data_IF_721867021107
#
_entry.id   IF_721867021107
#
_cell.length_a   1.000
_cell.length_b   1.000
_cell.length_c   1.000
_cell.angle_alpha   90.00
_cell.angle_beta   90.00
_cell.angle_gamma   90.00
#
_symmetry.space_group_name_H-M   'P 1'
#
loop_
_entity.id
_entity.type
_entity.pdbx_description
1 polymer ?
#
# COMPACT_ATOMS: atom_id res chain seq x y z
N UNK A 1 9.72 -23.27 -12.52
CA UNK A 1 9.43 -24.33 -11.66
C UNK A 1 8.45 -23.50 -10.79
N UNK A 2 7.34 -23.76 -10.44
CA UNK A 2 6.95 -23.65 -8.88
C UNK A 2 7.85 -24.41 -7.98
N UNK A 3 7.65 -23.56 -6.45
CA UNK A 3 8.59 -23.93 -5.51
C UNK A 3 8.11 -25.01 -5.04
N UNK A 4 6.70 -25.37 -4.66
CA UNK A 4 6.29 -26.39 -4.14
C UNK A 4 5.18 -27.37 -4.90
N UNK A 5 5.30 -28.28 -5.66
CA UNK A 5 4.36 -29.55 -6.50
C UNK A 5 3.22 -29.93 -6.08
N UNK A 6 2.87 -29.35 -4.43
CA UNK A 6 1.51 -29.27 -3.59
C UNK A 6 1.42 -28.68 -2.78
N UNK A 7 0.93 -28.29 -1.88
CA UNK A 7 0.02 -27.49 -0.89
C UNK A 7 1.11 -27.84 0.56
N UNK A 8 1.72 -27.34 0.95
CA UNK A 8 2.12 -27.71 2.33
C UNK A 8 1.41 -27.80 3.52
N UNK A 9 0.90 -28.67 4.37
CA UNK A 9 0.02 -29.28 5.16
C UNK A 9 -0.09 -29.22 6.70
N UNK A 10 -0.34 -29.07 7.63
CA UNK A 10 -0.55 -29.40 8.88
C UNK A 10 0.73 -29.18 9.47
N UNK A 11 1.68 -29.67 10.42
CA UNK A 11 3.00 -29.34 11.30
C UNK A 11 3.88 -29.49 10.51
N UNK A 12 3.92 -30.78 9.60
CA UNK A 12 5.51 -31.51 8.50
C UNK A 12 5.25 -30.44 7.33
N UNK A 13 3.69 -29.85 6.96
CA UNK A 13 4.20 -28.81 5.44
C UNK A 13 4.32 -27.33 6.33
N UNK A 14 4.17 -27.08 7.87
CA UNK A 14 4.87 -25.71 8.47
C UNK A 14 6.35 -25.90 8.39
N UNK A 15 6.74 -27.33 8.90
CA UNK A 15 8.32 -27.48 9.19
C UNK A 15 8.95 -27.44 7.75
N UNK A 16 8.23 -27.84 6.55
CA UNK A 16 8.51 -27.78 5.35
C UNK A 16 9.10 -26.25 4.39
N UNK A 17 8.49 -25.17 4.59
CA UNK A 17 8.44 -24.52 4.03
C UNK A 17 9.33 -23.41 4.94
N UNK A 18 9.33 -23.73 6.16
CA UNK A 18 10.66 -23.12 7.38
C UNK A 18 11.85 -23.51 6.35
N UNK A 19 11.66 -25.03 6.22
CA UNK A 19 13.56 -25.90 6.07
C UNK A 19 13.84 -25.28 4.47
N UNK A 20 12.86 -24.92 3.51
CA UNK A 20 12.76 -24.40 2.51
C UNK A 20 13.59 -23.28 2.65
N UNK A 21 13.01 -21.80 3.70
CA UNK A 21 13.23 -20.96 3.67
C UNK A 21 15.01 -20.76 4.00
N UNK A 22 15.20 -21.47 5.05
CA UNK A 22 16.33 -21.55 5.70
C UNK A 22 17.59 -21.72 4.46
N UNK A 23 17.03 -22.78 3.63
CA UNK A 23 18.07 -23.91 2.80
C UNK A 23 18.15 -22.25 1.34
N UNK A 24 17.11 -21.87 0.63
CA UNK A 24 17.05 -20.58 -0.43
C UNK A 24 17.57 -19.39 0.69
N UNK A 25 17.15 -18.76 1.32
CA UNK A 25 18.10 -18.08 2.12
C UNK A 25 19.72 -17.49 2.14
N UNK A 26 19.78 -19.71 3.04
CA UNK A 26 21.17 -19.94 2.84
C UNK A 26 21.79 -19.93 1.71
N UNK A 27 21.21 -20.19 0.31
CA UNK A 27 21.83 -20.03 -1.25
C UNK A 27 22.10 -18.67 -2.05
N UNK A 28 21.28 -17.53 -1.11
CA UNK A 28 21.10 -16.41 -1.48
C UNK A 28 21.59 -15.24 -0.26
N UNK A 29 22.51 -15.48 0.42
CA UNK A 29 22.61 -14.94 1.33
C UNK A 29 23.02 -13.17 0.99
N UNK A 30 23.66 -13.18 -0.64
CA UNK A 30 23.99 -11.51 -1.16
C UNK A 30 22.81 -10.90 -1.15
N UNK A 31 21.53 -11.69 -1.47
CA UNK A 31 20.01 -10.28 -1.52
C UNK A 31 18.73 -10.66 -0.41
N UNK A 32 19.36 -11.79 0.06
CA UNK A 32 18.32 -12.70 1.20
C UNK A 32 19.00 -12.94 2.76
N UNK A 33 17.65 -12.09 4.03
CA UNK A 33 18.47 -12.42 4.78
C UNK A 33 16.86 -13.01 5.90
N UNK A 34 17.20 -14.18 6.78
CA UNK A 34 15.59 -14.35 7.61
C UNK A 34 15.77 -13.60 8.93
N UNK A 35 15.06 -12.84 9.44
CA UNK A 35 14.90 -12.62 10.92
C UNK A 35 13.77 -13.49 11.69
N UNK A 36 13.46 -13.76 13.06
CA UNK A 36 12.85 -14.47 13.61
C UNK A 36 12.00 -12.93 14.36
N UNK A 37 10.43 -12.31 13.71
CA UNK A 37 10.09 -11.49 14.55
C UNK A 37 9.45 -11.64 15.24
N UNK A 38 9.08 -12.67 16.10
CA UNK A 38 8.72 -13.14 17.42
C UNK A 38 7.91 -14.75 16.70
N UNK A 39 7.34 -15.01 18.33
CA UNK A 39 6.83 -16.66 18.12
C UNK A 39 5.31 -16.59 18.77
N UNK A 40 4.77 -17.24 18.26
CA UNK A 40 3.22 -17.30 18.12
C UNK A 40 3.08 -18.19 19.45
N UNK A 41 1.97 -17.83 20.32
CA UNK A 41 1.60 -18.58 21.57
C UNK A 41 1.68 -20.19 21.78
N UNK A 42 1.67 -20.81 21.03
CA UNK A 42 2.33 -22.23 20.68
C UNK A 42 3.48 -22.33 19.89
N UNK A 43 4.54 -21.59 19.98
CA UNK A 43 5.76 -21.82 20.31
C UNK A 43 6.76 -22.08 19.07
N UNK A 44 5.79 -21.25 18.12
CA UNK A 44 6.08 -21.35 16.79
C UNK A 44 6.74 -20.27 16.34
N UNK A 45 8.36 -20.06 15.87
CA UNK A 45 8.59 -18.90 15.35
C UNK A 45 7.79 -18.58 13.97
N UNK A 46 8.03 -17.05 14.00
CA UNK A 46 7.36 -16.40 12.67
C UNK A 46 8.49 -15.16 12.04
N UNK A 47 8.61 -16.20 11.04
CA UNK A 47 9.82 -15.69 10.02
C UNK A 47 9.06 -14.26 8.95
N UNK A 48 10.45 -13.77 9.34
CA UNK A 48 10.84 -12.25 7.93
C UNK A 48 11.70 -12.82 6.69
N UNK A 49 11.33 -12.29 5.57
CA UNK A 49 12.46 -12.58 4.70
C UNK A 49 12.84 -11.31 4.04
N UNK A 50 13.74 -10.82 4.61
CA UNK A 50 14.12 -9.49 4.08
C UNK A 50 15.11 -9.86 2.49
N UNK A 51 14.52 -9.12 1.52
CA UNK A 51 15.00 -8.82 0.32
C UNK A 51 15.37 -8.04 -0.51
N UNK A 52 16.90 -7.75 -0.52
CA UNK A 52 17.27 -6.38 -0.82
C UNK A 52 18.73 -5.97 -1.66
N UNK A 53 19.07 -5.60 -2.23
CA UNK A 53 20.52 -4.99 -2.86
C UNK A 53 21.49 -4.29 -1.76
N UNK A 54 22.23 -5.17 -0.90
CA UNK A 54 23.15 -4.56 0.06
C UNK A 54 24.32 -3.78 -0.33
N UNK A 55 24.57 -3.52 -1.21
CA UNK A 55 25.41 -2.41 -2.33
C UNK A 55 24.68 -0.99 -2.44
N UNK A 56 23.23 -0.85 -2.25
CA UNK A 56 22.77 0.77 -2.19
C UNK A 56 22.04 0.39 -1.14
N UNK A 57 22.65 1.93 -0.72
CA UNK A 57 21.98 2.32 1.26
C UNK A 57 20.17 1.97 1.09
N UNK A 58 20.38 1.64 2.53
CA UNK A 58 18.56 1.76 2.71
C UNK A 58 17.87 2.68 2.75
N UNK A 59 18.41 3.74 2.90
CA UNK A 59 18.20 5.46 3.44
C UNK A 59 17.52 5.76 1.88
N UNK A 60 17.72 5.11 1.02
CA UNK A 60 17.19 5.66 -0.91
C UNK A 60 16.35 4.58 -1.19
N UNK A 61 16.07 3.73 -0.27
CA UNK A 61 15.47 2.73 -0.97
C UNK A 61 13.79 2.60 0.13
N UNK A 62 12.60 2.38 -1.20
CA UNK A 62 11.06 2.14 -0.46
C UNK A 62 10.80 0.60 0.52
N UNK A 63 10.10 0.64 1.24
CA UNK A 63 10.00 -0.91 2.08
C UNK A 63 8.47 -0.89 1.51
N UNK A 64 8.65 -2.35 1.02
CA UNK A 64 7.69 -3.04 0.31
C UNK A 64 7.26 -4.15 1.72
N UNK A 65 6.08 -4.38 1.90
CA UNK A 65 5.76 -5.39 2.90
C UNK A 65 4.78 -6.25 2.23
N UNK A 66 5.02 -7.95 2.46
CA UNK A 66 4.24 -8.78 1.52
C UNK A 66 3.95 -9.61 3.44
N UNK A 67 2.18 -9.75 3.40
CA UNK A 67 1.89 -10.85 4.63
C UNK A 67 1.19 -11.81 3.92
N UNK A 68 1.45 -13.02 4.61
CA UNK A 68 0.83 -14.32 3.76
C UNK A 68 0.49 -14.89 5.35
N UNK A 69 -0.85 -15.82 5.25
CA UNK A 69 -0.57 -17.08 5.92
C UNK A 69 -1.13 -16.90 7.21
N UNK A 70 -2.37 -15.35 7.48
CA UNK A 70 -2.80 -14.79 8.60
C UNK A 70 -3.91 -15.99 8.69
N UNK A 71 -4.82 -16.45 8.29
CA UNK A 71 -5.66 -17.53 8.35
C UNK A 71 -5.34 -18.93 7.93
N UNK A 72 -5.54 -19.84 8.61
CA UNK A 72 -4.45 -21.05 8.56
C UNK A 72 -5.15 -21.86 7.14
N UNK A 73 -6.18 -21.46 7.13
CA UNK A 73 -7.60 -22.63 6.07
C UNK A 73 -7.17 -21.76 4.66
N UNK A 74 -6.55 -20.75 4.62
CA UNK A 74 -6.28 -19.77 3.17
C UNK A 74 -4.84 -20.30 3.15
N UNK A 75 -5.48 -21.64 2.19
CA UNK A 75 -4.37 -22.54 1.41
C UNK A 75 -3.32 -22.04 0.83
N UNK A 76 -3.55 -21.36 -0.03
CA UNK A 76 -3.27 -20.56 -1.30
C UNK A 76 -2.40 -19.70 -0.81
N UNK A 77 -2.54 -18.79 0.24
CA UNK A 77 -1.37 -18.19 0.87
C UNK A 77 -0.19 -19.12 1.00
N UNK A 78 0.34 -20.15 1.97
CA UNK A 78 0.88 -20.95 1.93
C UNK A 78 2.19 -21.71 0.66
N UNK A 79 1.75 -21.28 -0.63
CA UNK A 79 2.67 -21.11 -1.78
C UNK A 79 3.20 -20.35 -2.56
N UNK A 80 2.27 -19.17 -2.59
CA UNK A 80 2.72 -17.94 -3.16
C UNK A 80 3.78 -16.98 -2.81
N UNK A 81 4.22 -16.76 -0.66
CA UNK A 81 5.02 -16.11 -0.24
C UNK A 81 6.32 -17.24 -0.61
N UNK A 82 6.13 -18.23 -0.46
CA UNK A 82 7.75 -18.70 -1.46
C UNK A 82 7.91 -18.56 -2.66
N UNK A 83 6.83 -18.58 -3.44
CA UNK A 83 7.03 -17.93 -4.83
C UNK A 83 7.67 -16.45 -4.78
N UNK A 84 7.12 -15.61 -4.35
CA UNK A 84 7.45 -14.74 -4.41
C UNK A 84 8.58 -14.13 -4.24
N UNK A 85 9.41 -14.99 -2.67
CA UNK A 85 10.64 -15.13 -2.20
C UNK A 85 11.67 -15.73 -3.29
N UNK A 86 11.14 -16.34 -3.60
CA UNK A 86 11.81 -16.87 -4.75
C UNK A 86 12.23 -16.15 -6.42
N UNK A 87 11.03 -15.35 -6.60
CA UNK A 87 11.12 -14.36 -7.74
C UNK A 87 12.01 -13.35 -7.23
N UNK A 88 11.56 -12.78 -6.06
CA UNK A 88 12.80 -11.79 -5.45
C UNK A 88 14.20 -11.90 -5.69
N UNK A 89 14.80 -12.81 -5.40
CA UNK A 89 16.26 -13.53 -5.57
C UNK A 89 16.56 -13.82 -7.12
N UNK A 90 15.89 -13.60 -8.03
CA UNK A 90 16.01 -13.96 -9.65
C UNK A 90 16.67 -12.32 -10.10
N UNK A 91 16.86 -12.88 -11.31
CA UNK A 91 17.61 -11.67 -11.78
C UNK A 91 16.27 -10.67 -12.18
N UNK A 92 14.80 -11.02 -12.68
CA UNK A 92 14.13 -9.82 -13.24
C UNK A 92 13.64 -9.05 -11.98
N UNK A 93 14.17 -9.56 -10.58
CA UNK A 93 13.72 -8.60 -9.80
C UNK A 93 14.99 -7.49 -9.08
N UNK A 94 16.14 -7.65 -9.86
CA UNK A 94 17.08 -7.12 -9.42
C UNK A 94 16.65 -5.40 -8.83
N UNK A 95 16.22 -4.78 -10.46
CA UNK A 95 15.74 -3.39 -10.25
C UNK A 95 15.19 -3.08 -8.94
N UNK A 96 14.30 -4.09 -8.31
CA UNK A 96 13.52 -3.97 -6.88
C UNK A 96 14.34 -3.83 -6.02
N UNK A 97 15.33 -5.06 -5.82
CA UNK A 97 16.28 -4.83 -5.04
C UNK A 97 17.30 -3.80 -5.02
N UNK A 98 17.43 -2.98 -5.74
CA UNK A 98 18.19 -1.72 -5.85
C UNK A 98 17.18 -0.50 -5.29
N UNK A 99 15.99 -0.79 -5.63
CA UNK A 99 15.50 0.52 -5.08
C UNK A 99 14.28 0.20 -3.68
N UNK A 100 14.21 -0.99 -3.57
CA UNK A 100 13.61 -1.36 -2.18
C UNK A 100 14.38 -2.58 -1.11
N UNK A 101 13.68 -2.47 -0.01
CA UNK A 101 13.87 -3.61 0.82
C UNK A 101 11.84 -4.28 0.94
N UNK A 102 12.09 -5.61 0.19
CA UNK A 102 11.23 -6.24 0.11
C UNK A 102 11.07 -7.11 1.69
N UNK A 103 10.00 -6.97 2.47
CA UNK A 103 10.12 -8.07 3.70
C UNK A 103 8.78 -9.01 3.65
N UNK A 104 8.99 -9.88 3.01
CA UNK A 104 8.14 -11.08 3.08
C UNK A 104 7.88 -11.73 4.53
N UNK A 105 6.57 -11.67 5.11
CA UNK A 105 6.16 -12.83 6.21
C UNK A 105 5.40 -13.53 5.82
N UNK A 106 6.07 -14.83 5.28
CA UNK A 106 5.29 -16.40 4.90
C UNK A 106 3.82 -16.97 5.47
N UNK A 107 4.17 -16.52 6.92
CA UNK A 107 3.18 -17.50 7.46
C UNK A 107 3.11 -16.74 8.87
N UNK A 108 2.42 -15.49 8.92
CA UNK A 108 2.17 -14.73 9.82
C UNK A 108 1.33 -15.50 11.40
N UNK A 109 0.40 -16.12 10.93
CA UNK A 109 -0.66 -17.33 11.87
C UNK A 109 -0.35 -18.49 11.77
N UNK A 110 1.38 -19.13 12.25
CA UNK A 110 2.06 -20.80 12.07
C UNK A 110 0.61 -21.32 13.29
N UNK A 111 0.18 -21.64 13.86
CA UNK A 111 -1.08 -22.17 14.98
C UNK A 111 -2.27 -22.08 13.88
N UNK A 112 -2.90 -21.07 13.15
CA UNK A 112 -3.76 -21.53 12.59
C UNK A 112 -3.24 -22.55 11.07
N UNK A 113 -2.40 -22.43 10.66
CA UNK A 113 -1.73 -23.22 9.19
C UNK A 113 -1.60 -24.42 9.96
N UNK A 114 -0.95 -24.89 11.29
CA UNK A 114 -0.60 -26.11 11.63
C UNK A 114 -2.31 -26.66 12.08
N UNK A 115 -3.39 -26.13 12.74
CA UNK A 115 -4.72 -26.63 12.55
C UNK A 115 -5.44 -26.65 11.58
N UNK A 116 -5.00 -26.22 10.59
CA UNK A 116 -5.74 -25.84 9.52
C UNK A 116 -6.98 -24.90 10.15
N UNK A 117 -7.07 -24.18 10.99
CA UNK A 117 -8.24 -23.06 10.79
C UNK A 117 -7.81 -21.74 11.07
N UNK A 118 -8.93 -20.79 10.52
CA UNK A 118 -8.90 -19.46 10.88
C UNK A 118 -7.95 -18.93 11.98
N UNK A 119 -8.28 -19.43 13.44
CA UNK A 119 -7.43 -19.03 14.53
C UNK A 119 -6.91 -17.37 14.52
N UNK A 120 -7.57 -16.62 14.32
CA UNK A 120 -7.23 -15.28 14.06
C UNK A 120 -8.53 -14.27 14.58
N UNK A 121 -8.69 -13.50 14.74
CA UNK A 121 -10.21 -12.63 14.85
C UNK A 121 -10.49 -12.29 13.39
N UNK A 122 -11.45 -12.47 13.24
CA UNK A 122 -12.27 -11.67 12.09
C UNK A 122 -13.12 -10.15 11.70
N UNK A 123 -12.52 -9.55 13.21
CA UNK A 123 -12.74 -8.02 13.12
C UNK A 123 -11.67 -7.29 13.97
N UNK A 124 -10.56 -7.71 14.19
CA UNK A 124 -9.07 -6.79 14.37
C UNK A 124 -7.76 -7.64 14.33
N UNK A 125 -6.64 -7.65 14.66
CA UNK A 125 -5.66 -7.78 14.66
C UNK A 125 -5.35 -8.39 16.23
N UNK A 126 -5.04 -9.64 15.99
CA UNK A 126 -5.28 -10.64 17.37
C UNK A 126 -3.70 -9.96 18.46
N UNK A 127 -3.16 -10.15 19.42
CA UNK A 127 -2.04 -9.49 20.03
C UNK A 127 -0.96 -10.09 19.76
N UNK A 128 -0.60 -11.03 18.61
CA UNK A 128 0.59 -11.32 18.29
C UNK A 128 0.91 -10.95 17.30
N UNK A 129 -0.19 -10.51 16.14
CA UNK A 129 -0.30 -10.05 15.21
C UNK A 129 0.24 -8.21 15.18
N UNK A 130 -0.43 -7.70 16.75
CA UNK A 130 -0.24 -6.50 16.50
C UNK A 130 1.66 -6.41 16.88
N UNK A 131 2.14 -7.18 18.03
CA UNK A 131 2.97 -7.13 18.59
C UNK A 131 3.97 -7.81 17.31
N UNK A 132 3.99 -8.42 16.87
CA UNK A 132 4.74 -9.07 15.66
C UNK A 132 5.20 -7.91 14.36
N UNK A 133 4.08 -7.75 14.20
CA UNK A 133 3.54 -6.64 13.04
C UNK A 133 4.15 -5.46 13.26
N UNK A 134 3.76 -4.68 14.72
CA UNK A 134 3.59 -3.12 14.75
C UNK A 134 5.02 -3.19 15.62
N UNK A 135 5.86 -4.04 15.91
CA UNK A 135 7.27 -3.76 16.31
C UNK A 135 8.15 -3.80 14.79
N UNK A 136 7.86 -4.70 13.66
CA UNK A 136 8.75 -5.09 12.51
C UNK A 136 8.25 -3.41 11.61
N UNK A 137 6.92 -3.19 11.46
CA UNK A 137 6.90 -2.03 10.70
C UNK A 137 7.17 -0.28 11.91
N UNK A 138 7.41 -0.58 12.78
CA UNK A 138 8.08 0.47 13.80
C UNK A 138 9.58 0.64 13.55
N UNK A 139 10.09 -0.30 12.65
CA UNK A 139 10.93 0.07 12.51
C UNK A 139 11.60 0.45 11.09
N UNK A 140 10.73 -0.69 10.10
CA UNK A 140 10.58 -0.53 9.05
C UNK A 140 9.32 -0.45 8.22
N UNK A 141 8.79 1.15 8.51
CA UNK A 141 7.75 1.93 8.38
C UNK A 141 6.95 1.83 6.86
N UNK A 142 6.11 0.87 6.34
CA UNK A 142 6.21 0.31 4.85
C UNK A 142 5.38 2.12 3.99
N UNK A 143 5.89 1.71 3.04
CA UNK A 143 5.59 2.92 1.64
C UNK A 143 4.40 1.83 0.92
N UNK A 144 4.88 0.82 0.94
CA UNK A 144 3.52 -0.67 -0.12
C UNK A 144 2.93 -1.27 0.99
N UNK A 145 2.44 -2.05 1.47
CA UNK A 145 1.51 -3.53 1.63
C UNK A 145 0.68 -4.30 1.07
N UNK A 146 0.87 -5.73 0.85
CA UNK A 146 -0.05 -6.54 0.47
C UNK A 146 -0.55 -7.32 1.38
N UNK A 147 -1.79 -8.01 1.74
CA UNK A 147 -1.65 -8.99 2.51
C UNK A 147 -2.77 -10.09 1.75
N UNK A 148 -2.02 -11.44 1.66
CA UNK A 148 -2.73 -12.15 1.17
C UNK A 148 -3.50 -12.99 2.21
N UNK A 149 -4.51 -13.10 1.15
CA UNK A 149 -5.26 -14.05 1.50
C UNK A 149 -5.69 -15.42 0.81
N UNK A 150 -6.80 -16.20 0.86
CA UNK A 150 -7.12 -17.36 -0.25
C UNK A 150 -8.53 -18.05 -0.15
N UNK A 151 -9.57 -17.67 -1.32
CA UNK A 151 -10.74 -18.37 -1.22
C UNK A 151 -10.63 -20.28 -1.51
N UNK A 152 -11.32 -20.62 0.03
CA UNK A 152 -11.88 -22.07 -0.29
C UNK A 152 -12.66 -22.00 -0.81
N UNK A 153 -13.60 -23.97 -0.51
CA UNK A 153 -14.65 -24.34 -1.04
C UNK A 153 -16.40 -23.43 -0.42
N UNK A 154 -15.68 -22.64 0.68
CA UNK A 154 -17.18 -22.09 1.39
C UNK A 154 -16.80 -20.82 2.00
N UNK A 155 -15.24 -20.56 0.99
CA UNK A 155 -14.77 -18.84 1.75
C UNK A 155 -15.28 -18.20 0.19
N UNK A 156 -15.34 -16.69 -0.01
CA UNK A 156 -16.21 -15.76 -0.45
C UNK A 156 -16.92 -15.52 -0.93
N UNK A 157 -17.59 -14.76 -1.64
CA UNK A 157 -19.04 -14.16 -1.70
C UNK A 157 -20.11 -14.70 -1.47
N UNK A 158 -21.03 -14.33 -0.87
CA UNK A 158 -21.93 -15.17 -0.62
C UNK A 158 -22.92 -15.58 -1.86
N UNK A 159 -22.69 -14.46 -2.46
CA UNK A 159 -23.81 -14.37 -4.14
C UNK A 159 -22.72 -14.85 -5.44
N UNK A 160 -21.46 -14.79 -4.93
CA UNK A 160 -20.87 -15.52 -5.90
C UNK A 160 -19.92 -16.16 -5.43
N UNK A 161 -19.37 -17.36 -5.75
CA UNK A 161 -18.54 -18.56 -5.54
C UNK A 161 -17.92 -18.92 -6.60
N UNK A 162 -17.62 -18.22 -7.41
CA UNK A 162 -16.45 -18.29 -8.70
C UNK A 162 -15.48 -18.64 -8.36
N UNK A 163 -14.77 -18.45 -9.58
CA UNK A 163 -13.31 -19.11 -9.97
C UNK A 163 -12.32 -18.20 -9.98
N UNK A 164 -12.77 -16.63 -9.79
CA UNK A 164 -12.09 -15.49 -10.08
C UNK A 164 -11.25 -15.29 -8.71
N UNK A 165 -10.15 -14.92 -8.78
CA UNK A 165 -9.37 -14.45 -8.09
C UNK A 165 -9.38 -12.29 -7.83
N UNK A 166 -9.28 -12.04 -6.76
CA UNK A 166 -9.61 -10.34 -5.86
C UNK A 166 -8.37 -9.83 -5.57
N UNK A 167 -8.75 -8.57 -6.52
CA UNK A 167 -7.80 -7.47 -5.96
C UNK A 167 -8.61 -6.25 -5.15
N UNK A 168 -8.32 -6.09 -3.56
CA UNK A 168 -9.07 -5.29 -2.89
C UNK A 168 -7.99 -4.39 -2.72
N UNK A 169 -8.20 -2.95 -3.00
CA UNK A 169 -7.23 -1.53 -3.36
C UNK A 169 -8.06 -1.35 -1.53
N UNK A 170 -7.29 -1.21 -0.80
CA UNK A 170 -7.72 -1.81 0.57
C UNK A 170 -7.84 -0.29 1.90
N UNK A 171 -7.64 0.70 0.86
CA UNK A 171 -7.75 2.09 1.36
C UNK A 171 -9.73 2.68 1.76
N UNK A 172 -9.47 2.54 3.01
CA UNK A 172 -10.71 2.53 3.72
C UNK A 172 -11.16 4.32 3.90
N UNK A 173 -10.38 5.35 3.38
CA UNK A 173 -10.59 6.36 3.44
C UNK A 173 -10.69 7.06 2.01
N UNK A 174 -11.52 8.08 1.54
CA UNK A 174 -11.88 9.12 0.87
C UNK A 174 -11.12 10.30 1.12
N UNK A 175 -9.54 9.88 1.38
CA UNK A 175 -8.74 10.85 1.71
C UNK A 175 -7.94 11.37 0.13
N UNK A 176 -7.83 12.51 -0.10
CA UNK A 176 -7.46 13.47 -0.77
C UNK A 176 -7.62 12.72 -2.33
N UNK A 177 -6.91 11.75 -3.26
CA UNK A 177 -6.96 11.20 -4.11
C UNK A 177 -6.64 9.59 -3.68
N UNK A 178 -6.76 9.15 -3.02
CA UNK A 178 -5.52 7.96 -1.99
C UNK A 178 -7.03 6.95 -3.19
N UNK A 179 -8.27 7.42 -3.04
CA UNK A 179 -9.34 5.88 -3.99
C UNK A 179 -8.88 5.94 -5.64
N UNK A 180 -8.50 7.00 -6.15
CA UNK A 180 -7.93 7.08 -7.24
C UNK A 180 -6.79 6.49 -7.12
N UNK A 181 -5.62 6.75 -7.02
CA UNK A 181 -4.46 5.91 -7.20
C UNK A 181 -4.35 4.19 -6.58
N UNK A 182 -4.96 4.24 -5.20
CA UNK A 182 -5.21 2.66 -5.48
C UNK A 182 -6.51 1.95 -6.33
N UNK A 183 -7.24 2.64 -6.91
CA UNK A 183 -7.68 2.08 -8.13
C UNK A 183 -7.25 1.82 -9.53
N UNK A 184 -6.38 3.00 -9.54
CA UNK A 184 -5.34 3.12 -11.13
C UNK A 184 -3.88 2.03 -11.04
N UNK A 185 -3.51 1.85 -9.67
CA UNK A 185 -2.13 0.75 -9.12
C UNK A 185 -2.90 -0.47 -8.80
N UNK A 186 -4.28 -0.96 -8.68
CA UNK A 186 -4.98 -2.06 -8.61
C UNK A 186 -5.44 -2.61 -10.02
N UNK A 187 -5.49 -1.84 -11.24
CA UNK A 187 -5.98 -1.61 -12.45
C UNK A 187 -4.40 -2.40 -13.18
N UNK A 188 -3.45 -1.69 -12.83
CA UNK A 188 -1.90 -2.54 -13.65
C UNK A 188 -1.64 -3.55 -13.04
N UNK A 189 -2.15 -3.80 -11.69
CA UNK A 189 -2.14 -5.24 -11.14
C UNK A 189 -2.55 -6.16 -11.99
N UNK A 190 -4.01 -6.18 -12.05
CA UNK A 190 -5.22 -6.63 -12.36
C UNK A 190 -4.44 -6.69 -14.32
N UNK A 191 -4.32 -5.93 -14.67
CA UNK A 191 -3.80 -6.30 -16.33
C UNK A 191 -2.26 -7.25 -16.37
N UNK A 192 -1.81 -6.89 -15.44
CA UNK A 192 -0.52 -7.95 -15.46
C UNK A 192 -0.72 -9.56 -15.16
N UNK A 193 -1.52 -9.46 -13.91
CA UNK A 193 -2.19 -10.74 -13.78
C UNK A 193 -3.02 -11.68 -14.96
N UNK A 194 -3.87 -10.95 -15.96
CA UNK A 194 -4.52 -11.31 -16.87
C UNK A 194 -3.49 -11.40 -18.06
N UNK A 195 -2.74 -10.75 -18.26
CA UNK A 195 -1.61 -11.11 -19.59
C UNK A 195 -0.78 -12.20 -19.22
N UNK A 196 -0.96 -12.67 -17.85
CA UNK A 196 -0.28 -14.49 -17.60
C UNK A 196 -1.33 -15.48 -17.56
N UNK A 197 -2.49 -14.81 -17.72
CA UNK A 197 -3.54 -15.65 -17.87
C UNK A 197 -4.56 -16.07 -16.23
N UNK A 198 -4.12 -14.87 -15.35
CA UNK A 198 -4.96 -15.13 -14.01
C UNK A 198 -6.14 -14.23 -13.81
N UNK A 199 -7.36 -14.08 -13.88
CA UNK A 199 -8.36 -13.16 -13.93
C UNK A 199 -8.47 -13.00 -12.72
N UNK A 200 -8.18 -11.60 -12.86
CA UNK A 200 -8.45 -10.60 -11.42
C UNK A 200 -9.89 -9.95 -11.35
N UNK A 201 -10.48 -10.25 -10.34
CA UNK A 201 -11.83 -8.77 -10.05
C UNK A 201 -11.11 -7.29 -9.34
N UNK A 202 -11.40 -6.50 -9.21
CA UNK A 202 -10.79 -5.40 -8.05
C UNK A 202 -12.36 -5.28 -7.46
N UNK A 203 -12.46 -5.50 -6.07
CA UNK A 203 -13.68 -5.31 -5.63
C UNK A 203 -13.32 -4.14 -4.93
N UNK A 204 -14.61 -2.67 -5.25
CA UNK A 204 -14.49 -1.70 -4.15
C UNK A 204 -14.99 -2.03 -2.79
N UNK A 205 -14.83 -1.18 -1.83
CA UNK A 205 -15.61 -1.04 -0.73
C UNK A 205 -16.48 -1.64 -0.73
N UNK A 206 -17.78 -0.76 -1.78
CA UNK A 206 -19.02 -1.34 -1.77
C UNK A 206 -18.82 -2.71 -2.70
N UNK A 207 -18.49 -3.10 -3.38
CA UNK A 207 -18.38 -4.82 -3.10
C UNK A 207 -18.33 -5.47 -2.22
N UNK A 208 -17.11 -5.38 -1.45
CA UNK A 208 -17.09 -5.74 -0.11
C UNK A 208 -18.52 -6.16 1.06
N UNK A 209 -18.80 -5.42 0.55
CA UNK A 209 -19.77 -4.78 1.67
C UNK A 209 -21.34 -5.50 1.13
N UNK A 210 -21.49 -5.94 -0.42
CA UNK A 210 -22.17 -7.25 -1.27
C UNK A 210 -21.72 -8.52 -0.62
N UNK A 211 -20.23 -8.63 -0.99
CA UNK A 211 -19.13 -9.85 -0.51
C UNK A 211 -19.95 -10.58 0.88
N UNK A 212 -19.66 -9.85 1.85
CA UNK A 212 -20.08 -9.94 3.02
C UNK A 212 -21.03 -10.72 4.00
N UNK A 213 -21.60 -9.17 2.86
CA UNK A 213 -23.24 -9.48 3.82
C UNK A 213 -24.47 -9.26 2.98
N UNK A 214 -24.01 -9.98 1.89
CA UNK A 214 -25.45 -10.55 0.85
C UNK A 214 -25.61 -11.88 1.37
N UNK A 215 -27.09 -11.88 0.92
CA UNK A 215 -27.78 -12.95 1.08
C UNK A 215 -27.70 -14.35 -0.16
N UNK A 216 -27.81 -15.23 0.46
CA UNK A 216 -27.03 -17.16 -0.70
C UNK A 216 -28.55 -17.10 -1.33
N UNK A 217 -29.41 -16.37 -1.09
CA UNK A 217 -31.22 -16.98 -1.71
C UNK A 217 -31.41 -15.67 -2.78
N UNK A 218 -31.68 -15.97 -3.61
CA UNK A 218 -31.75 -14.80 -5.42
C UNK A 218 -33.15 -14.19 -4.55
N UNK A 219 -33.18 -13.13 -4.83
CA UNK A 219 -34.85 -11.93 -4.35
C UNK A 219 -35.01 -11.01 -3.45
N UNK A 220 -33.43 -11.57 -2.29
CA UNK A 220 -33.84 -11.41 -0.69
C UNK A 220 -33.68 -10.02 0.00
N UNK A 221 -32.87 -9.39 -1.08
CA UNK A 221 -32.04 -8.00 -0.67
C UNK A 221 -32.29 -7.19 -2.17
N UNK A 222 -32.93 -5.87 -1.95
CA UNK A 222 -32.91 -4.99 -2.58
C UNK A 222 -31.82 -4.67 -3.18
N UNK A 223 -31.05 -3.84 -4.33
CA UNK A 223 -30.11 -2.81 -4.35
C UNK A 223 -30.10 -1.55 -3.64
N UNK A 224 -30.97 -1.56 -2.76
CA UNK A 224 -31.01 -0.21 -2.23
C UNK A 224 -29.44 0.16 -0.88
N UNK A 225 -28.57 0.27 -1.89
CA UNK A 225 -27.47 0.92 -1.26
C UNK A 225 -26.84 0.30 0.63
N UNK A 226 -25.97 -0.40 0.72
CA UNK A 226 -25.62 -1.19 1.89
C UNK A 226 -24.65 -0.20 3.04
N UNK A 227 -25.46 0.82 2.56
CA UNK A 227 -24.44 2.61 3.22
C UNK A 227 -23.93 2.17 4.89
N UNK A 228 -24.78 1.47 5.16
CA UNK A 228 -24.54 1.25 6.94
C UNK A 228 -23.75 -0.04 7.30
N UNK A 229 -23.41 -0.78 6.26
CA UNK A 229 -22.50 -2.03 6.27
C UNK A 229 -21.08 -1.53 5.48
N UNK A 230 -21.25 -0.70 4.76
CA UNK A 230 -19.99 -0.43 4.30
C UNK A 230 -19.39 0.63 4.94
N UNK A 231 -20.23 0.96 6.45
CA UNK A 231 -19.44 1.47 7.22
C UNK A 231 -18.68 0.64 8.19
N UNK A 232 -18.82 -0.64 8.91
CA UNK A 232 -18.52 -1.83 9.37
C UNK A 232 -16.80 -2.51 8.74
N UNK A 233 -17.04 -1.97 7.06
CA UNK A 233 -15.73 -1.70 6.64
C UNK A 233 -15.29 -0.89 6.44
N UNK A 234 -15.31 0.28 6.40
CA UNK A 234 -14.78 1.79 6.51
C UNK A 234 -14.11 1.65 8.19
N UNK A 235 -14.72 1.25 8.72
CA UNK A 235 -14.14 1.54 10.33
C UNK A 235 -12.70 1.05 10.71
N UNK A 236 -11.73 1.06 9.59
CA UNK A 236 -10.44 0.92 10.72
C UNK A 236 -10.58 1.58 12.04
N UNK A 237 -10.28 1.11 13.44
CA UNK A 237 -10.53 2.07 14.26
C UNK A 237 -9.21 3.32 14.44
N UNK A 238 -9.53 4.45 14.60
CA UNK A 238 -8.55 5.55 14.55
C UNK A 238 -7.71 5.19 15.49
N UNK A 239 -8.05 4.57 16.35
CA UNK A 239 -6.89 3.86 17.79
C UNK A 239 -6.26 2.34 17.39
N UNK A 240 -6.56 1.83 16.09
CA UNK A 240 -5.50 1.12 15.88
C UNK A 240 -4.68 1.34 15.32
N UNK A 241 -3.39 1.63 16.09
CA UNK A 241 -2.20 2.31 15.72
C UNK A 241 -1.05 1.02 16.21
N UNK A 242 -1.42 -0.08 15.86
CA UNK A 242 -0.34 -0.93 16.23
C UNK A 242 0.10 -0.59 17.94
N UNK A 243 -0.50 0.01 18.32
CA UNK A 243 -0.37 0.12 20.08
C UNK A 243 -1.61 0.74 20.58
N UNK A 244 -2.39 -0.48 21.78
CA UNK A 244 -2.85 -0.55 22.35
C UNK A 244 -4.53 -0.72 22.28
N UNK A 245 -5.90 -0.64 22.79
CA UNK A 245 -6.06 -2.48 23.84
C UNK A 245 -7.19 -3.13 23.14
N UNK A 246 -7.44 -4.42 23.71
CA UNK A 246 -8.46 -5.56 23.42
C UNK A 246 -9.66 -5.40 22.65
N UNK A 247 -10.27 -3.85 23.01
CA UNK A 247 -11.68 -3.81 22.34
C UNK A 247 -12.19 -3.42 21.40
N UNK A 248 -10.70 -3.02 20.31
CA UNK A 248 -11.39 -2.23 18.81
C UNK A 248 -11.53 -3.46 17.86
N UNK A 249 -12.45 -2.68 17.06
CA UNK A 249 -13.61 -3.28 16.19
C UNK A 249 -13.23 -3.57 14.52
N UNK A 250 -13.56 -4.13 13.82
CA UNK A 250 -13.02 -4.55 12.87
C UNK A 250 -11.86 -4.40 11.52
N UNK A 251 -10.95 -5.31 11.77
CA UNK A 251 -9.72 -5.43 10.56
C UNK A 251 -9.81 -7.14 10.14
N UNK A 252 -10.03 -6.70 8.92
CA UNK A 252 -9.63 -8.06 8.02
C UNK A 252 -8.41 -8.39 7.18
N UNK A 253 -7.72 -7.20 7.23
CA UNK A 253 -6.83 -7.20 6.95
C UNK A 253 -5.76 -6.23 7.30
N UNK A 254 -4.43 -6.94 7.61
CA UNK A 254 -2.85 -6.24 8.45
C UNK A 254 -2.70 -5.15 7.76
N UNK A 255 -2.87 -4.55 6.32
CA UNK A 255 -2.68 -3.58 6.43
C UNK A 255 -3.25 -2.03 6.27
N UNK A 256 -4.90 -2.17 6.76
CA UNK A 256 -5.00 -1.17 7.39
C UNK A 256 -4.61 -0.40 8.37
N UNK A 257 -4.18 -0.89 9.35
CA UNK A 257 -3.72 0.39 10.46
C UNK A 257 -2.39 0.38 9.72
N UNK A 258 -1.55 -0.05 8.81
CA UNK A 258 -0.28 0.75 8.09
C UNK A 258 -0.44 1.82 7.43
N UNK A 259 -1.81 1.67 6.49
CA UNK A 259 -2.63 2.68 6.40
C UNK A 259 -2.61 4.31 7.21
N UNK A 260 -3.88 4.10 8.40
CA UNK A 260 -3.66 4.97 9.36
C UNK A 260 -2.58 5.79 9.82
N UNK A 261 -1.55 4.89 10.14
CA UNK A 261 -0.42 5.07 11.04
C UNK A 261 0.80 5.71 9.61
N UNK A 262 1.22 5.21 8.63
CA UNK A 262 1.96 5.93 7.88
C UNK A 262 1.53 6.49 6.65
N UNK A 263 0.55 5.85 6.15
CA UNK A 263 0.03 6.71 4.87
C UNK A 263 0.55 5.38 3.97
N UNK A 264 0.60 4.10 4.01
CA UNK A 264 1.02 3.05 2.95
C UNK A 264 0.03 2.91 2.32
N UNK A 265 0.50 2.62 0.71
CA UNK A 265 -0.05 1.99 -0.26
C UNK A 265 -0.58 0.61 0.13
N UNK A 266 -1.62 0.27 0.15
CA UNK A 266 -2.10 -0.92 0.80
C UNK A 266 -3.48 -1.68 -0.28
N UNK A 267 -2.93 -2.88 -0.13
CA UNK A 267 -3.73 -4.26 -0.82
C UNK A 267 -4.49 -5.40 -0.26
N UNK A 268 -5.64 -5.55 0.22
CA UNK A 268 -5.66 -7.13 0.24
C UNK A 268 -6.16 -7.99 -1.35
N UNK A 269 -5.05 -9.01 -0.92
CA UNK A 269 -5.09 -10.38 -2.26
C UNK A 269 -6.01 -11.91 -2.04
N UNK A 270 -7.06 -11.90 -2.97
CA UNK A 270 -7.54 -12.83 -2.40
C UNK A 270 -7.09 -13.91 -3.75
N UNK A 271 -6.50 -14.96 -3.53
CA UNK A 271 -6.28 -16.17 -4.57
C UNK A 271 -6.98 -17.00 -4.36
N UNK A 272 -7.38 -17.87 -5.24
CA UNK A 272 -7.92 -19.04 -4.98
C UNK A 272 -8.09 -20.58 -5.26
N UNK A 273 -7.89 -21.14 -4.27
CA UNK A 273 -7.16 -22.44 -3.99
C UNK A 273 -8.33 -23.11 -3.94
N UNK A 274 -9.41 -23.08 -4.14
CA UNK A 274 -10.51 -24.32 -4.24
C UNK A 274 -10.79 -24.56 -5.87
N UNK A 275 -10.59 -23.06 -6.65
CA UNK A 275 -10.73 -22.92 -8.00
C UNK A 275 -9.39 -23.52 -8.45
N UNK A 276 -8.29 -23.00 -8.50
CA UNK A 276 -7.40 -23.29 -8.46
C UNK A 276 -6.39 -24.89 -7.87
N UNK A 277 -6.07 -25.78 -8.34
CA UNK A 277 -6.28 -27.37 -7.91
C UNK A 277 -4.69 -27.99 -7.79
N UNK A 278 -3.45 -26.74 -8.39
CA UNK A 278 -2.20 -27.03 -8.92
C UNK A 278 -1.57 -26.19 -7.99
N UNK A 279 -0.71 -26.44 -6.87
CA UNK A 279 -0.29 -25.65 -5.98
C UNK A 279 0.82 -24.15 -6.87
N UNK A 280 1.60 -24.84 -8.20
CA UNK A 280 1.85 -23.79 -8.68
C UNK A 280 1.13 -23.03 -9.69
N UNK A 281 -0.05 -23.03 -9.90
CA UNK A 281 -0.96 -22.33 -10.93
C UNK A 281 -1.69 -21.08 -9.59
N UNK A 282 -1.64 -21.39 -8.80
CA UNK A 282 -1.92 -20.67 -6.70
C UNK A 282 -0.59 -19.55 -6.98
N UNK A 283 0.28 -20.17 -6.79
CA UNK A 283 1.84 -19.77 -6.44
C UNK A 283 1.75 -18.19 -7.62
N UNK A 284 1.71 -18.67 -8.87
CA UNK A 284 2.03 -17.57 -9.99
C UNK A 284 0.70 -16.63 -9.78
N UNK A 285 -0.56 -17.21 -10.03
CA UNK A 285 -1.68 -16.26 -9.67
C UNK A 285 -1.53 -15.16 -8.81
N UNK A 286 -0.92 -15.38 -7.38
CA UNK A 286 -0.35 -14.74 -6.64
C UNK A 286 0.82 -13.70 -6.72
N UNK A 287 2.03 -14.18 -7.65
CA UNK A 287 3.11 -13.98 -7.67
C UNK A 287 2.30 -12.88 -9.17
N UNK A 288 1.92 -13.04 -10.01
CA UNK A 288 1.78 -12.06 -10.92
C UNK A 288 1.58 -10.69 -10.41
N UNK A 289 0.38 -10.39 -9.94
CA UNK A 289 -0.25 -9.02 -9.63
C UNK A 289 1.22 -8.18 -8.40
N UNK A 290 1.49 -9.02 -7.90
CA UNK A 290 2.32 -8.61 -6.63
C UNK A 290 3.86 -8.04 -7.36
N UNK A 291 4.12 -9.03 -8.30
CA UNK A 291 5.41 -8.39 -9.14
C UNK A 291 5.34 -7.29 -10.05
N UNK A 292 3.89 -7.18 -10.32
CA UNK A 292 3.50 -5.94 -10.65
C UNK A 292 3.28 -4.98 -9.85
N UNK A 293 3.03 -4.95 -8.76
CA UNK A 293 3.05 -4.09 -7.62
C UNK A 293 4.11 -3.36 -7.27
N UNK A 294 5.03 -4.18 -7.30
CA UNK A 294 6.71 -4.72 -7.03
C UNK A 294 7.15 -3.45 -7.89
N UNK A 295 7.09 -3.98 -9.52
CA UNK A 295 7.76 -2.95 -10.50
C UNK A 295 7.74 -1.50 -10.10
N UNK A 296 5.93 -1.23 -9.78
CA UNK A 296 5.32 0.27 -9.61
C UNK A 296 6.48 0.71 -8.86
N UNK A 297 6.47 0.26 -7.88
CA UNK A 297 7.69 0.73 -6.58
C UNK A 297 8.65 1.44 -7.23
N UNK A 298 9.41 0.86 -8.61
CA UNK A 298 10.78 0.90 -9.12
C UNK A 298 10.29 2.01 -10.53
N UNK A 299 9.06 2.79 -10.86
CA UNK A 299 8.48 3.66 -11.74
C UNK A 299 8.46 5.56 -10.93
N UNK A 300 8.72 6.17 -11.69
CA UNK A 300 8.08 7.48 -11.52
C UNK A 300 6.67 7.87 -11.99
N UNK A 301 5.51 7.63 -11.35
CA UNK A 301 4.33 8.13 -11.84
C UNK A 301 4.44 9.62 -12.24
N UNK A 302 3.32 9.92 -13.57
CA UNK A 302 3.46 11.11 -14.36
C UNK A 302 3.05 11.95 -13.05
N UNK A 303 2.33 12.40 -11.93
CA UNK A 303 2.20 12.82 -11.19
C UNK A 303 3.18 13.24 -9.98
N UNK A 304 4.08 11.84 -9.38
CA UNK A 304 5.01 11.67 -8.65
C UNK A 304 5.76 12.62 -8.98
N UNK A 305 6.85 13.53 -8.30
CA UNK A 305 8.34 14.06 -8.31
C UNK A 305 9.56 13.18 -8.56
N UNK A 306 9.29 11.95 -7.25
CA UNK A 306 10.36 11.02 -6.78
C UNK A 306 10.06 9.82 -7.80
N UNK A 307 10.82 8.72 -8.05
CA UNK A 307 10.56 7.24 -8.09
C UNK A 307 9.79 6.73 -6.85
N UNK A 308 8.72 5.84 -7.09
CA UNK A 308 8.22 5.01 -5.73
C UNK A 308 7.19 4.85 -6.04
N UNK A 309 6.26 4.51 -4.84
CA UNK A 309 5.04 4.48 -4.55
C UNK A 309 4.23 5.73 -4.41
N UNK A 310 3.24 5.57 -5.33
CA UNK A 310 2.36 7.17 -5.45
C UNK A 310 1.81 7.38 -4.17
N UNK A 311 2.31 7.58 -2.76
CA UNK A 311 1.52 7.50 -1.28
C UNK A 311 2.36 9.27 -0.83
N UNK A 312 2.34 9.90 -2.01
CA UNK A 312 2.40 11.43 -1.61
C UNK A 312 2.18 12.51 -1.49
N UNK A 313 1.00 12.00 -2.10
CA UNK A 313 -0.17 13.11 -1.99
C UNK A 313 -1.08 12.56 -0.61
N UNK A 314 -0.97 13.97 0.26
CA UNK A 314 -0.99 13.84 1.89
C UNK A 314 -2.06 14.54 1.73
N UNK A 315 -2.20 15.47 1.27
CA UNK A 315 -3.69 16.45 1.78
C UNK A 315 -4.01 16.73 0.08
N UNK A 316 -4.89 17.45 -0.12
CA UNK A 316 -5.66 18.14 -1.46
C UNK A 316 -6.11 16.96 -2.64
N UNK A 317 -5.77 17.25 -3.90
CA UNK A 317 -5.90 16.21 -5.57
C UNK A 317 -5.12 16.88 -6.10
N UNK A 318 -5.01 16.02 -7.60
CA UNK A 318 -3.88 15.94 -8.50
C UNK A 318 -3.55 17.70 -8.95
N UNK A 319 -4.99 18.55 -8.27
CA UNK A 319 -4.60 19.98 -9.21
C UNK A 319 -3.62 21.35 -8.00
N UNK A 320 -3.74 20.63 -7.04
CA UNK A 320 -3.05 20.99 -5.85
C UNK A 320 -2.86 20.01 -4.88
N UNK A 321 -1.99 19.41 -3.90
CA UNK A 321 -1.86 19.07 -3.07
C UNK A 321 -0.52 19.73 -1.57
N UNK A 322 -0.83 18.76 -0.58
CA UNK A 322 0.27 18.81 0.31
C UNK A 322 1.47 17.40 0.10
N UNK A 323 2.30 17.68 0.23
CA UNK A 323 3.51 16.53 -0.12
C UNK A 323 4.31 16.29 0.76
N UNK A 324 4.75 15.28 1.05
CA UNK A 324 6.38 14.76 1.48
C UNK A 324 7.30 15.67 1.18
N UNK A 325 8.72 15.88 1.61
CA UNK A 325 9.96 15.94 1.57
C UNK A 325 10.96 15.63 2.00
N UNK A 326 11.94 15.25 1.28
CA UNK A 326 12.67 15.04 1.79
C UNK A 326 14.09 14.27 -0.06
N UNK A 327 14.99 14.08 0.06
CA UNK A 327 16.20 13.47 -0.86
C UNK A 327 15.89 12.37 -1.00
N UNK A 328 15.96 11.65 -0.06
CA UNK A 328 15.86 9.95 -0.29
C UNK A 328 14.55 9.38 0.26
N UNK A 329 14.40 8.09 0.21
CA UNK A 329 12.79 7.37 0.00
C UNK A 329 12.98 7.29 1.85
N UNK A 330 13.66 7.12 2.62
CA UNK A 330 13.39 7.68 3.87
C UNK A 330 13.55 8.92 4.65
N UNK A 331 14.16 10.04 4.40
CA UNK A 331 13.80 11.57 4.52
C UNK A 331 11.94 11.59 3.92
N UNK A 332 11.54 11.34 2.88
CA UNK A 332 10.33 11.23 2.58
C UNK A 332 9.31 10.66 2.91
N UNK A 333 9.38 9.51 3.77
CA UNK A 333 9.05 8.49 4.55
C UNK A 333 8.62 9.08 5.96
N UNK A 334 9.54 9.95 6.36
CA UNK A 334 9.65 10.37 7.49
C UNK A 334 8.61 11.70 7.71
N UNK A 335 8.82 12.40 6.20
CA UNK A 335 7.83 13.51 5.93
C UNK A 335 6.48 13.40 6.13
N UNK A 336 6.42 11.91 5.32
CA UNK A 336 5.26 11.91 4.98
C UNK A 336 4.35 11.24 6.45
N UNK A 337 4.80 10.41 7.10
CA UNK A 337 4.59 10.01 8.37
C UNK A 337 4.23 11.32 9.15
N UNK A 338 5.15 12.44 9.53
CA UNK A 338 4.49 13.73 9.84
C UNK A 338 3.56 14.35 9.68
N UNK A 339 3.46 14.46 8.41
CA UNK A 339 2.21 15.20 7.55
C UNK A 339 0.99 14.49 7.74
N UNK A 340 1.31 13.17 7.42
CA UNK A 340 0.06 12.30 7.80
C UNK A 340 -0.31 12.04 9.29
N UNK A 341 0.20 12.32 10.45
CA UNK A 341 -0.24 12.41 11.67
C UNK A 341 -0.83 13.41 11.97
N UNK A 342 -0.57 14.92 11.33
CA UNK A 342 -1.32 15.83 11.05
C UNK A 342 -2.86 16.50 10.11
N UNK A 343 -2.79 15.20 9.44
CA UNK A 343 -3.51 15.92 8.39
C UNK A 343 -5.37 16.59 8.57
N UNK A 344 -5.59 16.05 9.57
CA UNK A 344 -7.30 16.81 9.81
C UNK A 344 -6.67 18.24 10.32
N UNK A 345 -5.23 18.95 10.69
CA UNK A 345 -4.96 20.35 11.32
C UNK A 345 -4.67 20.56 9.65
N UNK A 346 -4.60 20.27 8.46
CA UNK A 346 -5.04 20.91 7.40
C UNK A 346 -6.04 21.54 6.97
N UNK A 347 -6.45 22.98 6.06
CA UNK A 347 -7.33 22.51 5.39
C UNK A 347 -7.27 22.32 4.10
N UNK A 348 -8.41 22.47 3.26
CA UNK A 348 -8.14 21.60 1.65
C UNK A 348 -7.15 23.20 1.21
N UNK A 349 -5.81 22.93 0.29
CA UNK A 349 -5.35 23.55 -0.62
C UNK A 349 -6.28 24.54 -1.63
N UNK A 350 -5.97 25.42 -1.63
CA UNK A 350 -6.58 26.14 -2.63
C UNK A 350 -5.95 26.93 -3.49
N UNK A 351 -6.29 27.12 -4.91
CA UNK A 351 -5.58 27.67 -5.95
C UNK A 351 -6.65 28.85 -6.69
N UNK A 352 -5.70 30.10 -7.36
CA UNK A 352 -6.73 30.55 -7.74
C UNK A 352 -5.75 31.33 -8.81
N UNK A 353 -6.73 31.44 -9.88
CA UNK A 353 -5.65 32.23 -11.36
C UNK A 353 -6.07 33.50 -11.55
N UNK A 354 -5.56 34.93 -10.43
CA UNK A 354 -6.29 35.72 -10.54
C UNK A 354 -6.13 36.76 -11.75
N UNK A 355 -5.22 36.26 -12.55
CA UNK A 355 -5.08 37.29 -13.89
C UNK A 355 -4.39 36.00 -14.55
N UNK A 356 -3.97 36.04 -16.28
CA UNK A 356 -3.06 35.22 -16.81
C UNK A 356 -1.94 34.79 -16.68
N UNK A 357 -1.20 35.58 -15.89
CA UNK A 357 0.27 35.66 -15.23
C UNK A 357 0.23 35.47 -14.26
N UNK A 358 -0.60 34.94 -13.32
CA UNK A 358 -0.81 35.05 -11.44
C UNK A 358 -1.33 33.91 -11.12
N UNK A 359 -0.91 32.90 -10.33
CA UNK A 359 -1.50 32.00 -9.47
C UNK A 359 -1.68 32.30 -8.06
N UNK A 360 -2.57 32.43 -7.56
CA UNK A 360 -2.22 32.46 -5.89
C UNK A 360 -2.73 31.33 -5.10
N UNK A 361 -1.73 30.35 -4.47
CA UNK A 361 -2.15 29.60 -3.75
C UNK A 361 -2.02 29.27 -2.42
N UNK A 362 -3.04 29.19 -1.40
CA UNK A 362 -3.13 29.01 0.12
C UNK A 362 -3.69 27.00 0.61
N UNK A 363 -2.85 27.39 1.28
CA UNK A 363 -3.16 26.40 2.79
C UNK A 363 -2.71 26.85 4.55
N UNK A 364 -3.57 26.34 4.80
CA UNK A 364 -3.64 27.03 6.24
C UNK A 364 -3.35 25.75 7.23
N UNK A 365 -2.18 25.58 8.30
CA UNK A 365 -2.43 25.10 9.20
C UNK A 365 -2.60 25.47 10.72
N UNK A 366 -3.44 24.25 11.03
CA UNK A 366 -4.18 24.81 12.72
C UNK A 366 -3.28 24.07 13.17
N UNK A 367 -2.48 23.06 13.36
CA UNK A 367 -1.95 22.47 14.39
C UNK A 367 -0.84 22.25 15.20
N UNK A 368 -0.05 21.92 16.09
CA UNK A 368 0.77 22.21 17.26
C UNK A 368 2.20 21.84 17.15
N UNK A 369 1.83 20.77 15.78
CA UNK A 369 3.32 20.35 15.57
C UNK A 369 4.11 21.35 15.06
N UNK A 370 4.56 22.04 15.62
CA UNK A 370 5.57 23.55 15.01
C UNK A 370 6.68 23.19 14.85
N UNK A 371 7.91 23.81 14.27
CA UNK A 371 7.68 24.04 12.71
C UNK A 371 7.31 23.21 11.89
N UNK A 372 6.27 23.14 11.43
CA UNK A 372 5.65 22.13 10.26
C UNK A 372 6.33 22.41 8.94
N UNK A 373 7.23 21.21 8.41
CA UNK A 373 7.22 21.26 7.47
C UNK A 373 6.55 20.38 5.94
N UNK A 374 6.42 20.95 4.78
CA UNK A 374 5.74 20.05 3.77
C UNK A 374 5.99 20.82 2.23
N UNK A 375 5.60 20.30 1.23
CA UNK A 375 5.57 20.88 0.02
C UNK A 375 4.30 21.42 -0.76
N UNK A 376 4.06 22.19 -0.73
CA UNK A 376 2.70 22.91 -1.84
C UNK A 376 3.04 22.15 -2.88
N UNK A 377 2.58 21.15 -3.76
CA UNK A 377 2.61 21.03 -5.16
C UNK A 377 1.45 21.42 -6.11
N UNK A 378 1.45 22.30 -7.03
CA UNK A 378 0.34 22.78 -8.04
C UNK A 378 0.80 21.80 -9.35
N UNK A 379 0.20 21.14 -9.90
CA UNK A 379 -0.27 21.21 -11.36
C UNK A 379 -0.85 22.27 -12.45
N UNK A 380 -0.05 22.59 -13.00
CA UNK A 380 -0.12 23.80 -13.85
C UNK A 380 -0.18 23.05 -15.57
N UNK A 381 -0.35 24.29 -16.39
CA UNK A 381 -0.71 24.04 -17.66
C UNK A 381 0.52 24.61 -18.08
N UNK A 382 1.04 26.41 -17.69
CA UNK A 382 2.22 26.73 -17.32
C UNK A 382 2.95 26.11 -17.28
N UNK A 383 4.16 26.45 -18.82
CA UNK A 383 5.68 25.52 -18.43
C UNK A 383 6.62 26.29 -17.78
N UNK A 384 6.48 27.62 -17.54
CA UNK A 384 7.43 28.50 -17.61
C UNK A 384 6.93 29.50 -16.16
N UNK A 385 7.21 28.95 -15.01
CA UNK A 385 6.76 30.24 -13.65
C UNK A 385 8.44 30.91 -13.36
N UNK A 386 8.24 32.26 -13.69
CA UNK A 386 9.27 33.11 -12.96
C UNK A 386 9.84 32.86 -11.54
N UNK A 387 9.04 32.96 -10.90
CA UNK A 387 9.21 33.50 -9.11
C UNK A 387 7.85 32.74 -8.73
N UNK A 388 7.98 32.49 -7.30
CA UNK A 388 7.77 32.41 -6.45
C UNK A 388 7.63 33.78 -4.98
N UNK A 389 6.50 33.64 -4.34
CA UNK A 389 6.64 34.65 -3.75
C UNK A 389 5.94 34.34 -2.20
N UNK A 390 6.20 34.49 -1.44
CA UNK A 390 5.58 34.09 -0.01
C UNK A 390 5.79 35.34 1.02
N UNK A 391 4.74 36.33 1.34
CA UNK A 391 5.16 37.02 2.46
C UNK A 391 6.21 38.57 2.01
N UNK A 392 6.00 38.41 0.59
CA UNK A 392 6.85 39.43 -0.34
C UNK A 392 8.61 39.31 -0.56
N UNK A 393 8.63 37.66 0.18
CA UNK A 393 10.18 36.90 -0.56
C UNK A 393 9.72 36.10 -1.38
N UNK A 394 10.54 35.79 -2.26
CA UNK A 394 11.08 34.92 -3.06
C UNK A 394 11.30 33.94 -2.21
N UNK A 395 10.53 32.05 -3.00
CA UNK A 395 10.98 31.40 -2.48
C UNK A 395 11.50 30.53 -3.21
N UNK A 396 12.41 29.32 -2.99
CA UNK A 396 12.66 28.49 -3.35
C UNK A 396 11.90 27.33 -4.19
N UNK A 397 12.09 26.97 -5.48
CA UNK A 397 10.93 25.92 -5.82
C UNK A 397 11.60 25.21 -6.61
N UNK A 398 10.87 23.77 -6.90
CA UNK A 398 11.59 22.80 -8.08
C UNK A 398 10.23 22.64 -8.80
N UNK A 399 9.99 21.98 -10.26
CA UNK A 399 9.66 21.81 -11.56
C UNK A 399 9.82 20.62 -11.58
N UNK A 400 9.12 19.48 -12.59
CA UNK A 400 8.80 18.37 -12.75
C UNK A 400 7.68 18.55 -13.87
N UNK A 401 7.58 17.33 -14.88
CA UNK A 401 6.45 17.55 -16.03
C UNK A 401 5.79 16.14 -15.96
N UNK A 402 4.78 16.05 -16.26
CA UNK A 402 4.03 14.64 -16.66
C UNK A 402 3.93 14.99 -18.58
N UNK A 403 3.02 14.41 -18.93
CA UNK A 403 2.50 14.45 -20.72
C UNK A 403 2.50 16.09 -20.76
N UNK A 404 1.33 16.70 -19.99
CA UNK A 404 1.02 17.84 -20.67
C UNK A 404 0.88 19.07 -19.08
N UNK A 405 1.15 18.68 -18.41
CA UNK A 405 1.39 19.48 -17.66
C UNK A 405 3.07 19.53 -17.00
N UNK A 406 3.44 20.89 -15.76
CA UNK A 406 4.32 21.01 -15.56
C UNK A 406 3.52 20.98 -13.66
N UNK A 407 4.37 20.34 -12.63
CA UNK A 407 3.92 20.38 -11.35
C UNK A 407 5.31 21.46 -10.83
N UNK A 408 4.91 21.92 -9.78
CA UNK A 408 5.82 23.45 -9.42
C UNK A 408 5.65 23.08 -7.44
N UNK A 409 6.91 22.72 -7.38
CA UNK A 409 7.22 21.92 -5.84
C UNK A 409 7.35 22.98 -5.23
N UNK A 410 6.48 23.39 -3.99
CA UNK A 410 7.56 24.45 -3.28
C UNK A 410 7.28 24.29 -1.78
N UNK A 411 8.95 23.57 -0.72
CA UNK A 411 8.82 23.56 0.24
C UNK A 411 8.00 24.70 1.13
N UNK A 412 7.75 24.42 2.13
CA UNK A 412 6.95 25.40 2.87
C UNK A 412 7.45 24.83 4.43
N UNK A 413 7.76 26.33 5.14
CA UNK A 413 8.17 25.97 6.19
C UNK A 413 7.19 27.26 7.21
N UNK A 414 6.14 26.37 7.91
CA UNK A 414 5.19 26.73 9.17
C UNK A 414 5.69 27.14 10.08
N UNK A 415 6.59 28.11 10.85
CA UNK A 415 6.86 28.32 12.34
C UNK A 415 5.68 28.43 13.02
N UNK A 416 4.67 28.87 12.74
CA UNK A 416 3.23 29.18 13.84
C UNK A 416 1.67 28.90 12.84
N UNK A 417 1.28 28.18 13.66
CA UNK A 417 -0.30 28.08 13.12
C UNK A 417 -0.72 29.20 12.34
N UNK A 418 -1.34 29.27 10.91
CA UNK A 418 -2.02 30.31 10.12
C UNK A 418 -2.01 29.59 8.68
N UNK A 419 -2.54 30.70 8.12
CA UNK A 419 -2.05 30.53 6.29
C UNK A 419 -0.97 30.79 5.97
N UNK A 420 -0.56 30.03 5.20
CA UNK A 420 0.86 30.25 4.03
C UNK A 420 -0.38 30.45 2.31
N UNK A 421 0.18 31.74 1.73
CA UNK A 421 -0.05 32.34 0.57
C UNK A 421 1.06 32.25 -0.07
N UNK A 422 0.75 31.61 -1.17
CA UNK A 422 1.98 31.80 -2.62
C UNK A 422 1.63 32.77 -3.14
N UNK A 423 2.11 33.55 -3.98
CA UNK A 423 2.02 34.41 -5.40
C UNK A 423 2.76 33.54 -6.40
N UNK A 424 2.93 32.94 -7.55
CA UNK A 424 3.22 32.13 -8.63
C UNK A 424 3.13 33.31 -9.75
N UNK A 425 4.24 33.34 -10.28
CA UNK A 425 4.62 34.38 -11.57
C UNK A 425 4.80 33.47 -12.54
N UNK A 426 3.88 33.19 -13.36
CA UNK A 426 4.27 32.48 -15.10
C UNK A 426 3.73 33.33 -15.76
N UNK A 427 4.03 32.42 -17.46
CA UNK A 427 3.78 33.35 -18.41
C UNK A 427 1.97 32.82 -18.76
N UNK A 428 1.41 33.09 -19.49
CA UNK A 428 0.05 32.78 -19.78
C UNK A 428 0.06 31.31 -20.82
N UNK A 429 -0.65 30.89 -20.61
CA UNK A 429 -0.59 30.17 -22.08
C UNK A 429 -0.56 30.13 -23.27
N UNK A 430 0.03 29.90 -23.91
CA UNK A 430 0.26 30.17 -25.34
C UNK A 430 -0.30 28.65 -26.18
N UNK A 431 -1.79 29.17 -26.31
CA UNK A 431 -2.86 28.45 -27.34
C UNK A 431 -2.21 27.92 -28.47
N UNK A 432 -1.58 26.51 -28.53
CA UNK A 432 -1.43 26.35 -29.79
C UNK A 432 -2.18 26.58 -30.74
N UNK A 433 -2.83 27.07 -31.51
CA UNK A 433 -3.98 27.29 -32.90
C UNK A 433 -3.92 25.74 -33.37
N UNK A 434 -4.37 24.65 -32.70
CA UNK A 434 -4.73 23.40 -33.82
C UNK A 434 -5.52 23.54 -35.38
N UNK A 435 -3.97 23.65 -36.00
CA UNK A 435 -4.29 24.17 -37.39
C UNK A 435 -4.76 22.52 -38.10
#
# INVERSE_FOLDING_TARGET
MAVFDHIPMGEEGLKEIYQWLDDWVGKNKGVARKEIIGTSPDHWDIPAIFVTDENVPNEDKQIAVVTLGRHGQELGTRVVGPEIIHYLCGSDAEEIRKKQVVIVVPVVNPEGFVSNEFRSSMTSLTKTERFVLGRLFKQYPPDMMIDFHSLGKTAGSKYDRGDMEVIIPANTTRWAMDEQIHQSVAQEMQRAAASEGWPYEIHTLEDLATYYFGDTKIGNMPWSYLKEKVYLLHMQDVHDHYHIPEEDRYTNYTCGPAYLKWHTLVFGMETNHYALSRAGDIALSGLAPCSALLKIGCLRLPWEKDKGYPVNILHGDFRISIRSLGKNANERRASRIRIWNERNNFNLPQREMVDPETTIARVRYFGWDLPMEFALCLRMRQSDVKCIINRGKEVPFETFKDNCSTFVFVPILVEKAGTTELTIKHQPVEYVSLR
#
